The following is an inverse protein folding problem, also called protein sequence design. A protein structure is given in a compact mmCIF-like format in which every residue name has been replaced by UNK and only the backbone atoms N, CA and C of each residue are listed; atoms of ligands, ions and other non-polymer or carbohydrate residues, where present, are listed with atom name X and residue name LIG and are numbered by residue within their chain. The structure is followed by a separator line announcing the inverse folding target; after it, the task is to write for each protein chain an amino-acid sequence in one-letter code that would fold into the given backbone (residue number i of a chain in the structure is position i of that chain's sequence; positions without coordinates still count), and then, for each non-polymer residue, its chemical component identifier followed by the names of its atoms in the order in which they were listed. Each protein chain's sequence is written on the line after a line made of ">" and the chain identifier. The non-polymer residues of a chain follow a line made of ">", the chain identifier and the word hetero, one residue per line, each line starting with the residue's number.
data_IF_954387080137
#
_entry.id   IF_954387080137
#
_cell.length_a   1.000
_cell.length_b   1.000
_cell.length_c   1.000
_cell.angle_alpha   90.00
_cell.angle_beta   90.00
_cell.angle_gamma   90.00
#
_symmetry.space_group_name_H-M   'P 1'
#
loop_
_entity.id
_entity.type
_entity.pdbx_description
1 polymer ?
#
# COMPACT_ATOMS: atom_id res chain seq x y z
N UNK A 1 -8.03 18.62 -19.62
CA UNK A 1 -6.94 17.67 -19.70
C UNK A 1 -7.62 16.62 -18.11
N UNK A 2 -7.09 15.15 -18.22
CA UNK A 2 -7.69 14.79 -16.95
C UNK A 2 -6.91 14.55 -16.17
N UNK A 3 -6.93 15.08 -15.23
CA UNK A 3 -6.44 14.40 -13.34
C UNK A 3 -6.39 13.48 -12.88
N UNK A 4 -4.87 12.47 -12.58
CA UNK A 4 -5.21 11.24 -12.50
C UNK A 4 -6.03 11.49 -10.72
N UNK A 5 -6.62 10.45 -10.58
CA UNK A 5 -7.45 9.94 -9.21
C UNK A 5 -6.38 10.63 -7.87
N UNK A 6 -7.06 11.14 -6.38
CA UNK A 6 -5.90 11.41 -6.11
C UNK A 6 -5.34 10.71 -5.63
N UNK A 7 -4.43 10.88 -5.24
CA UNK A 7 -3.24 9.31 -3.99
C UNK A 7 -4.18 8.78 -2.64
N UNK A 8 -4.48 9.53 -2.36
CA UNK A 8 -5.39 9.82 -0.95
C UNK A 8 -6.80 9.03 -0.77
N UNK A 9 -7.42 9.01 -2.30
CA UNK A 9 -8.42 8.20 -2.54
C UNK A 9 -8.52 6.67 -2.03
N UNK A 10 -9.54 5.98 -1.88
CA UNK A 10 -9.12 4.54 -1.93
C UNK A 10 -8.86 3.81 -2.99
N UNK A 11 -9.50 4.47 -4.23
CA UNK A 11 -8.86 3.70 -5.25
C UNK A 11 -7.69 4.38 -6.23
N UNK A 12 -7.97 5.38 -5.71
CA UNK A 12 -5.80 5.73 -5.78
C UNK A 12 -4.91 5.26 -4.57
N UNK A 13 -5.57 4.91 -2.95
CA UNK A 13 -4.16 4.04 -2.40
C UNK A 13 -4.36 2.64 -3.43
N UNK A 14 -5.27 1.66 -3.51
CA UNK A 14 -5.18 0.39 -4.05
C UNK A 14 -4.22 0.27 -5.20
N UNK A 15 -4.25 1.65 -6.50
CA UNK A 15 -3.78 1.48 -7.79
C UNK A 15 -2.38 1.33 -7.30
N UNK A 16 -2.03 2.44 -6.33
CA UNK A 16 -0.38 2.46 -6.19
C UNK A 16 0.17 1.10 -5.67
N UNK A 17 -0.81 1.03 -4.55
CA UNK A 17 0.21 -0.05 -3.88
C UNK A 17 0.42 -1.65 -4.47
N UNK A 18 -1.04 -1.81 -5.50
CA UNK A 18 -0.75 -2.92 -6.81
C UNK A 18 0.58 -2.96 -7.59
N UNK A 19 0.83 -1.67 -7.98
CA UNK A 19 2.24 -1.29 -8.80
C UNK A 19 3.04 -1.28 -8.19
N UNK A 20 2.80 -0.98 -6.83
CA UNK A 20 4.20 -1.24 -6.04
C UNK A 20 4.47 -2.59 -5.68
N UNK A 21 3.40 -3.35 -5.82
CA UNK A 21 3.25 -5.00 -5.31
C UNK A 21 4.06 -5.69 -6.27
N UNK A 22 3.78 -4.99 -7.62
CA UNK A 22 4.00 -6.14 -8.56
C UNK A 22 5.49 -5.70 -9.09
N UNK A 23 5.37 -4.54 -8.86
CA UNK A 23 7.18 -4.41 -8.84
C UNK A 23 8.10 -5.34 -7.82
N UNK A 24 7.94 -5.65 -6.69
CA UNK A 24 8.24 -6.17 -5.87
C UNK A 24 8.14 -8.18 -6.27
N UNK A 25 7.22 -8.30 -6.65
CA UNK A 25 6.88 -9.62 -7.00
C UNK A 25 7.16 -9.97 -8.11
N UNK A 26 7.82 -8.63 -9.50
CA UNK A 26 7.72 -9.41 -10.43
C UNK A 26 6.57 -9.69 -11.48
N UNK A 27 5.93 -9.34 -11.34
CA UNK A 27 4.34 -9.66 -12.02
C UNK A 27 3.32 -8.35 -12.37
N UNK A 28 2.99 -8.86 -13.50
CA UNK A 28 1.98 -7.96 -14.50
C UNK A 28 0.98 -7.06 -13.31
N UNK A 29 0.71 -6.33 -12.94
CA UNK A 29 0.30 -5.48 -11.95
C UNK A 29 -1.47 -5.78 -12.25
N UNK A 30 -2.06 -6.52 -13.63
CA UNK A 30 -3.54 -6.89 -13.92
C UNK A 30 -3.32 -8.15 -12.79
N UNK A 31 -2.50 -8.99 -12.34
CA UNK A 31 -2.34 -10.54 -11.74
C UNK A 31 -2.21 -9.89 -10.07
N UNK A 32 -2.17 -8.88 -9.78
CA UNK A 32 -2.08 -8.78 -8.31
C UNK A 32 -3.52 -8.04 -7.50
N UNK A 33 -4.02 -9.22 -6.41
CA UNK A 33 -5.46 -9.04 -6.01
C UNK A 33 -5.21 -8.28 -5.14
N UNK A 34 -6.74 -7.67 -4.52
CA UNK A 34 -6.77 -6.78 -3.77
C UNK A 34 -6.61 -8.03 -2.42
N UNK A 35 -6.83 -8.80 -2.66
CA UNK A 35 -7.44 -10.06 -0.95
C UNK A 35 -6.71 -11.24 -0.91
N UNK A 36 -5.11 -10.86 -1.61
CA UNK A 36 -4.42 -12.21 -1.73
C UNK A 36 -3.36 -11.62 -0.41
N UNK A 37 -3.32 -12.68 0.10
CA UNK A 37 -2.14 -12.37 1.41
C UNK A 37 -0.56 -12.38 0.33
N UNK A 38 0.12 -11.22 0.53
CA UNK A 38 1.19 -10.28 -0.45
C UNK A 38 1.97 -11.60 0.16
N UNK A 39 2.55 -12.59 1.19
CA UNK A 39 3.36 -13.33 1.10
C UNK A 39 3.33 -14.51 -0.57
N UNK A 40 1.81 -14.73 -0.29
CA UNK A 40 1.77 -15.77 -1.36
C UNK A 40 2.24 -15.27 -2.49
N UNK A 41 2.65 -13.94 -2.95
CA UNK A 41 3.19 -13.97 -4.12
C UNK A 41 4.73 -13.88 -4.13
N UNK A 42 5.12 -13.83 -3.08
CA UNK A 42 6.72 -14.23 -2.77
C UNK A 42 7.25 -13.23 -2.32
N UNK A 43 6.51 -12.21 -1.36
CA UNK A 43 7.05 -10.59 -1.46
C UNK A 43 7.90 -11.20 0.24
N UNK A 44 8.94 -11.18 0.40
CA UNK A 44 10.12 -11.78 1.48
C UNK A 44 9.58 -10.22 2.36
N UNK A 45 10.82 -10.79 3.66
CA UNK A 45 10.88 -9.46 4.75
C UNK A 45 11.87 -8.34 4.30
N UNK A 46 12.62 -8.34 3.30
CA UNK A 46 13.18 -7.22 2.78
C UNK A 46 12.49 -6.47 2.11
N UNK A 47 11.45 -7.36 1.21
CA UNK A 47 10.73 -6.61 -0.01
C UNK A 47 9.80 -5.99 0.93
N UNK A 48 9.24 -6.55 2.20
CA UNK A 48 7.95 -5.88 2.90
C UNK A 48 8.47 -4.74 3.84
N UNK A 49 9.60 -4.44 3.95
CA UNK A 49 10.79 -3.29 5.23
C UNK A 49 10.61 -2.19 4.03
N UNK A 50 11.19 -2.54 2.75
CA UNK A 50 11.64 -1.80 1.69
C UNK A 50 9.84 -0.83 1.28
N UNK A 51 8.83 -1.65 1.08
CA UNK A 51 7.17 -1.29 0.59
C UNK A 51 6.67 -0.33 1.65
N UNK A 52 7.19 -0.78 3.14
CA UNK A 52 6.28 0.02 4.28
C UNK A 52 7.47 1.32 4.17
N UNK A 53 8.85 1.67 3.59
CA UNK A 53 10.02 3.02 3.69
C UNK A 53 8.93 3.23 2.55
N UNK A 54 8.39 3.09 1.34
CA UNK A 54 7.91 3.98 0.65
C UNK A 54 6.50 4.11 0.69
N UNK A 55 6.18 3.57 1.27
CA UNK A 55 4.50 4.37 1.56
C UNK A 55 4.61 5.27 2.63
N UNK A 56 5.87 4.78 3.58
CA UNK A 56 5.92 6.56 4.35
C UNK A 56 6.11 7.61 3.39
N UNK A 57 7.17 7.27 2.41
CA UNK A 57 7.38 8.39 1.62
C UNK A 57 6.72 8.74 1.27
N UNK A 58 5.71 7.81 0.39
CA UNK A 58 4.90 8.72 -0.60
C UNK A 58 3.53 9.42 -0.36
N UNK A 59 2.97 9.00 1.21
CA UNK A 59 2.13 9.52 1.74
C UNK A 59 2.25 10.14 3.13
N UNK A 60 3.59 10.51 3.75
CA UNK A 60 4.12 11.17 4.93
C UNK A 60 3.29 10.80 5.78
N UNK A 61 3.13 9.76 6.14
CA UNK A 61 3.00 9.02 7.31
C UNK A 61 3.55 7.95 7.96
N UNK A 62 4.04 7.43 9.00
CA UNK A 62 4.44 6.21 9.62
C UNK A 62 3.27 5.28 9.57
N UNK A 63 4.26 4.10 9.13
CA UNK A 63 3.68 2.63 9.66
C UNK A 63 4.74 1.97 9.74
N UNK A 64 4.40 1.04 10.73
CA UNK A 64 5.31 0.13 11.42
C UNK A 64 6.11 -0.84 9.94
N UNK A 65 7.02 -1.34 11.04
CA UNK A 65 8.07 -2.11 9.85
C UNK A 65 7.16 -3.57 9.49
N UNK A 66 6.45 -4.28 10.42
CA UNK A 66 5.41 -4.86 9.96
C UNK A 66 4.16 -5.01 9.51
N UNK A 67 3.83 -3.71 9.10
CA UNK A 67 2.82 -3.50 8.29
C UNK A 67 2.38 -4.58 7.60
N UNK A 68 3.26 -5.54 6.63
CA UNK A 68 3.41 -6.05 5.55
C UNK A 68 2.46 -7.54 6.41
N UNK A 69 2.70 -7.65 8.11
CA UNK A 69 2.31 -9.03 8.61
C UNK A 69 0.89 -8.89 9.03
N UNK A 70 0.45 -7.54 9.80
CA UNK A 70 -0.22 -7.17 10.30
C UNK A 70 -1.15 -7.04 10.04
N UNK A 71 -1.50 -6.08 8.73
CA UNK A 71 -1.88 -6.02 7.24
C UNK A 71 -1.56 -6.71 5.91
N UNK A 72 -1.85 -7.95 5.64
CA UNK A 72 -1.50 -8.85 4.64
C UNK A 72 -1.93 -8.74 3.61
N UNK A 73 -3.12 -7.84 3.29
CA UNK A 73 -3.64 -8.02 1.66
C UNK A 73 -3.47 -6.45 1.74
N UNK A 74 -3.61 -5.71 -0.14
CA UNK A 74 -3.36 -4.77 0.02
C UNK A 74 -5.10 -3.89 0.65
N UNK A 75 -5.97 -4.75 0.45
CA UNK A 75 -7.41 -4.19 1.26
C UNK A 75 -7.17 -3.56 2.87
N UNK A 76 -6.50 -4.29 3.43
CA UNK A 76 -5.85 -3.88 5.16
C UNK A 76 -4.84 -3.26 4.83
N UNK A 77 -4.18 -3.00 3.91
CA UNK A 77 -3.39 -1.36 3.84
C UNK A 77 -4.03 -0.77 3.48
N UNK A 78 -4.72 -0.52 2.59
CA UNK A 78 -5.34 0.05 2.10
C UNK A 78 -6.28 0.84 3.07
N UNK A 79 -6.84 -0.31 4.27
CA UNK A 79 -7.68 0.26 5.43
C UNK A 79 -6.91 1.62 6.51
N UNK A 80 -5.36 0.77 6.06
CA UNK A 80 -4.95 1.35 7.71
C UNK A 80 -4.31 3.03 6.83
N UNK A 81 -4.12 2.80 5.79
CA UNK A 81 -3.63 3.90 5.03
C UNK A 81 -4.76 5.12 5.23
N UNK A 82 -6.13 4.44 4.56
CA UNK A 82 -7.08 5.52 4.73
C UNK A 82 -7.49 5.86 6.32
N UNK A 83 -7.18 4.82 7.06
CA UNK A 83 -7.06 5.85 9.01
C UNK A 83 -6.01 6.54 8.85
N UNK A 84 -5.18 6.26 8.84
CA UNK A 84 -3.91 7.32 9.12
C UNK A 84 -4.15 8.91 8.17
N UNK A 85 -4.63 8.83 6.82
CA UNK A 85 -4.63 9.54 6.36
C UNK A 85 -5.70 10.62 6.62
N UNK A 86 -7.18 9.72 7.57
CA UNK A 86 -7.98 11.06 7.89
C UNK A 86 -7.63 11.59 9.84
N UNK A 87 -6.83 10.48 10.29
CA UNK A 87 -6.45 11.53 11.31
C UNK A 87 -5.43 12.55 10.96
N UNK A 88 -4.20 12.39 9.86
CA UNK A 88 -4.13 13.59 10.38
C UNK A 88 -5.02 14.52 9.70
N UNK A 89 -5.42 14.58 8.84
CA UNK A 89 -6.85 15.60 8.18
C UNK A 89 -7.64 16.29 9.78
N UNK A 90 -7.83 15.51 10.43
CA UNK A 90 -8.89 15.66 11.54
C UNK A 90 -7.96 16.45 12.34
N UNK A 91 -6.65 15.92 12.64
CA UNK A 91 -5.64 16.86 13.58
C UNK A 91 -5.21 18.33 13.48
N UNK A 92 -5.42 18.68 12.43
CA UNK A 92 -5.31 20.26 11.73
C UNK A 92 -6.41 21.02 12.45
#
# INVERSE_FOLDING_TARGET
>A
MTSPAPLKTTQGIQAWLRERVAGYVDMPVAEIRLDVRLVEYGMDSLAALMFSGEIEDEYGIEVPATMAWDHPTITAITELLSRRLDEQTIAD
#
